data_IF_969784985567
#
_entry.id   IF_969784985567
#
_cell.length_a   1.000
_cell.length_b   1.000
_cell.length_c   1.000
_cell.angle_alpha   90.00
_cell.angle_beta   90.00
_cell.angle_gamma   90.00
#
_symmetry.space_group_name_H-M   'P 1'
#
loop_
_entity.id
_entity.type
_entity.pdbx_description
1 polymer ?
#
# COMPACT_ATOMS: atom_id res chain seq x y z
N UNK A 1 -6.68 11.46 -25.61
CA UNK A 1 -6.42 12.15 -24.26
C UNK A 1 -7.07 10.80 -23.38
N UNK A 2 -8.06 10.45 -23.38
CA UNK A 2 -8.59 9.15 -22.32
C UNK A 2 -7.31 8.12 -22.18
N UNK A 3 -7.27 7.83 -23.04
CA UNK A 3 -5.96 6.09 -23.09
C UNK A 3 -4.94 6.25 -22.64
N UNK A 4 -4.40 8.10 -22.52
CA UNK A 4 -2.98 8.66 -22.25
C UNK A 4 -3.43 9.18 -20.63
N UNK A 5 -4.19 9.67 -20.54
CA UNK A 5 -4.68 9.34 -19.12
C UNK A 5 -4.65 8.35 -18.12
N UNK A 6 -5.19 7.09 -18.45
CA UNK A 6 -5.32 5.66 -18.21
C UNK A 6 -3.85 5.66 -17.81
N UNK A 7 -3.05 5.46 -18.75
CA UNK A 7 -1.87 5.33 -18.52
C UNK A 7 -0.48 5.82 -17.56
N UNK A 8 -1.11 7.04 -17.34
CA UNK A 8 -0.30 8.12 -16.70
C UNK A 8 -1.03 7.46 -15.07
N UNK A 9 -2.49 8.05 -15.06
CA UNK A 9 -3.14 7.66 -13.73
C UNK A 9 -2.44 5.98 -13.05
N UNK A 10 -2.82 5.03 -14.00
CA UNK A 10 -2.33 3.61 -13.33
C UNK A 10 -0.81 3.85 -13.51
N UNK A 11 0.16 4.56 -14.09
CA UNK A 11 1.15 4.83 -13.37
C UNK A 11 1.76 5.48 -12.52
N UNK A 12 1.05 6.49 -11.84
CA UNK A 12 0.81 7.62 -10.77
C UNK A 12 0.59 6.60 -9.63
N UNK A 13 -0.74 5.59 -9.62
CA UNK A 13 -1.46 4.60 -8.84
C UNK A 13 0.16 3.81 -8.19
N UNK A 14 0.58 3.03 -9.34
CA UNK A 14 1.79 2.62 -9.12
C UNK A 14 3.23 3.01 -7.87
N UNK A 15 3.20 4.52 -8.62
CA UNK A 15 4.29 5.10 -7.67
C UNK A 15 3.89 5.36 -6.03
N UNK A 16 2.59 5.87 -5.92
CA UNK A 16 1.80 6.27 -4.55
C UNK A 16 1.65 5.16 -3.91
N UNK A 17 1.17 3.78 -4.78
CA UNK A 17 1.35 2.34 -3.96
C UNK A 17 2.16 2.09 -3.47
N UNK A 18 3.44 1.80 -4.52
CA UNK A 18 4.72 1.17 -3.66
C UNK A 18 5.82 2.30 -2.43
N UNK A 19 5.36 4.00 -2.52
CA UNK A 19 6.21 4.28 -1.62
C UNK A 19 5.35 4.29 -0.37
N UNK A 20 3.85 3.92 -0.48
CA UNK A 20 3.10 3.85 0.56
C UNK A 20 3.47 2.67 1.15
N UNK A 21 3.97 1.61 0.34
CA UNK A 21 4.52 0.45 1.20
C UNK A 21 6.31 0.61 1.70
N UNK A 22 6.68 1.64 1.24
CA UNK A 22 8.71 1.63 1.39
C UNK A 22 8.55 2.84 2.34
N UNK A 23 8.08 3.82 2.64
CA UNK A 23 7.99 4.98 3.68
C UNK A 23 7.26 4.80 4.46
N UNK A 24 7.40 5.16 5.64
CA UNK A 24 6.98 4.62 7.17
C UNK A 24 5.53 6.21 7.26
N UNK A 25 5.93 7.49 6.70
CA UNK A 25 4.91 8.15 6.56
C UNK A 25 3.68 8.42 5.30
N UNK A 26 4.12 7.52 4.67
CA UNK A 26 3.27 7.05 2.90
C UNK A 26 2.31 5.81 3.94
N UNK A 27 3.01 5.07 4.57
CA UNK A 27 2.79 3.43 5.29
C UNK A 27 1.21 3.98 6.63
N UNK A 28 1.33 5.51 7.18
CA UNK A 28 0.32 5.46 8.11
C UNK A 28 -0.93 5.98 7.06
N UNK A 29 -0.89 6.19 6.09
CA UNK A 29 -1.98 6.53 5.34
C UNK A 29 -2.32 5.18 4.64
N UNK A 30 -2.11 3.99 4.79
CA UNK A 30 -2.16 2.62 3.89
C UNK A 30 -2.81 1.91 5.23
N UNK A 31 -1.39 1.79 5.71
CA UNK A 31 -1.52 0.83 6.99
C UNK A 31 -2.89 -0.43 7.62
N UNK A 32 -3.98 1.05 7.25
CA UNK A 32 -5.45 0.47 7.77
C UNK A 32 -6.33 -0.35 6.91
N UNK A 33 -5.55 -0.50 5.56
CA UNK A 33 -6.28 -1.32 4.11
C UNK A 33 -5.32 -2.80 4.65
N UNK A 34 -4.28 -2.80 4.88
CA UNK A 34 -3.66 -3.63 5.18
C UNK A 34 -3.48 -4.56 6.89
N UNK A 35 -4.40 -3.85 7.46
CA UNK A 35 -4.45 -4.37 8.84
C UNK A 35 -5.30 -5.82 9.49
N UNK A 36 -6.03 -6.17 8.17
CA UNK A 36 -7.21 -6.76 7.96
C UNK A 36 -6.34 -8.35 8.16
N UNK A 37 -6.68 -9.58 9.01
CA UNK A 37 -6.34 -10.55 8.85
C UNK A 37 -7.03 -11.49 8.06
N UNK A 38 -7.97 -11.09 7.66
CA UNK A 38 -9.44 -11.68 6.78
C UNK A 38 -9.14 -10.72 5.44
N UNK A 39 -9.36 -11.42 4.12
CA UNK A 39 -9.17 -10.90 2.93
C UNK A 39 -10.70 -11.37 2.32
N UNK A 40 -11.15 -9.92 1.61
CA UNK A 40 -12.61 -10.43 1.42
C UNK A 40 -12.75 -8.71 0.55
N UNK A 41 -14.17 -8.40 -0.17
CA UNK A 41 -14.54 -7.37 -0.68
C UNK A 41 -14.32 -6.12 0.47
N UNK A 42 -14.75 -6.31 1.77
CA UNK A 42 -14.63 -4.88 2.58
C UNK A 42 -13.07 -4.49 2.70
N UNK A 43 -12.38 -5.20 3.10
CA UNK A 43 -11.21 -4.95 3.02
C UNK A 43 -10.72 -3.34 1.71
N UNK A 44 -10.65 -3.20 0.70
CA UNK A 44 -10.85 -2.32 -0.68
C UNK A 44 -11.81 -1.37 -0.19
N UNK A 45 -12.54 -1.18 0.80
CA UNK A 45 -13.41 -0.08 1.26
C UNK A 45 -12.34 0.58 2.35
N UNK A 46 -11.62 -0.27 3.06
CA UNK A 46 -11.09 -0.31 4.80
C UNK A 46 -10.40 0.93 4.70
N UNK A 47 -10.32 1.88 4.84
CA UNK A 47 -9.16 2.76 4.30
C UNK A 47 -8.62 3.83 5.58
N UNK A 48 -7.86 4.18 5.39
CA UNK A 48 -7.23 5.49 6.69
C UNK A 48 -7.99 6.74 6.66
N UNK A 49 -8.46 7.11 7.81
CA UNK A 49 -9.05 8.79 8.06
C UNK A 49 -8.25 9.42 7.17
N UNK A 50 -6.93 9.56 7.34
CA UNK A 50 -5.69 10.57 6.83
C UNK A 50 -5.42 10.38 5.06
N UNK A 51 -6.21 9.06 4.71
CA UNK A 51 -5.96 8.38 3.18
C UNK A 51 -6.16 9.74 2.63
N UNK A 52 -5.10 10.28 1.34
CA UNK A 52 -5.75 11.47 0.58
C UNK A 52 -5.29 12.76 0.76
N UNK A 53 -4.76 12.64 2.24
CA UNK A 53 -3.98 13.95 2.46
C UNK A 53 -2.32 14.64 2.15
N UNK A 54 -2.06 13.62 1.79
CA UNK A 54 -0.47 13.29 0.88
C UNK A 54 -0.69 12.95 -0.77
N UNK A 55 -1.66 12.37 -0.73
CA UNK A 55 -2.15 11.59 -2.49
C UNK A 55 -2.11 12.19 -3.80
N UNK A 56 -2.28 14.04 -3.50
CA UNK A 56 -2.35 14.85 -4.35
C UNK A 56 -0.89 14.88 -5.02
N UNK A 57 0.37 15.02 -4.30
CA UNK A 57 1.20 15.03 -4.41
C UNK A 57 1.83 13.97 -5.62
N UNK A 58 1.11 12.84 -5.74
CA UNK A 58 1.17 12.08 -6.64
C UNK A 58 0.36 12.05 -8.17
N UNK A 59 -0.68 13.03 -8.35
CA UNK A 59 -1.61 13.14 -8.89
C UNK A 59 -1.80 14.57 -9.81
N UNK A 60 -1.50 15.44 -8.77
CA UNK A 60 -1.24 17.26 -9.18
C UNK A 60 -0.36 17.05 -10.62
N UNK A 61 0.70 16.27 -10.95
CA UNK A 61 1.54 16.39 -12.03
C UNK A 61 0.31 16.40 -13.45
N UNK A 62 -0.64 15.16 -12.76
CA UNK A 62 -1.34 14.79 -14.24
C UNK A 62 -2.07 16.29 -14.42
N UNK A 63 -2.73 16.76 -13.68
CA UNK A 63 -3.06 18.40 -14.02
C UNK A 63 -2.38 19.23 -14.54
N UNK A 64 -0.84 19.27 -13.98
CA UNK A 64 -0.05 20.50 -15.07
C UNK A 64 0.36 19.39 -16.31
N UNK A 65 0.13 18.30 -16.92
CA UNK A 65 0.08 17.96 -18.46
C UNK A 65 -1.32 18.38 -18.99
N UNK A 66 -2.01 19.06 -18.49
CA UNK A 66 -2.87 19.79 -19.12
C UNK A 66 -4.65 19.07 -18.89
N UNK A 67 -4.45 17.42 -18.23
CA UNK A 67 -6.03 17.58 -17.95
C UNK A 67 -6.87 18.26 -17.16
N UNK A 68 -7.85 18.18 -17.19
CA UNK A 68 -8.99 18.81 -16.22
C UNK A 68 -8.94 17.88 -14.78
N UNK A 69 -9.34 18.43 -13.74
CA UNK A 69 -9.51 17.66 -12.53
C UNK A 69 -10.41 17.12 -12.75
N UNK A 70 -11.74 17.04 -13.38
CA UNK A 70 -13.00 16.22 -13.15
C UNK A 70 -12.44 15.18 -14.53
N UNK A 71 -11.19 15.10 -15.27
CA UNK A 71 -11.30 14.19 -16.23
C UNK A 71 -10.52 12.93 -15.18
N UNK A 72 -9.76 13.52 -14.60
CA UNK A 72 -8.79 12.76 -13.65
C UNK A 72 -9.68 11.94 -12.73
N UNK A 73 -10.37 12.76 -11.69
CA UNK A 73 -11.58 12.35 -10.69
C UNK A 73 -12.55 11.08 -11.71
N UNK A 74 -12.59 10.98 -12.97
CA UNK A 74 -13.29 9.62 -13.66
C UNK A 74 -12.44 8.98 -13.77
N UNK A 75 -11.60 8.93 -14.62
CA UNK A 75 -10.25 8.10 -14.45
C UNK A 75 -9.52 7.51 -13.22
N UNK A 76 -9.20 8.13 -12.54
CA UNK A 76 -8.76 7.45 -11.00
C UNK A 76 -10.33 6.74 -10.56
N UNK A 77 -11.41 7.11 -10.04
CA UNK A 77 -12.81 6.15 -10.22
C UNK A 77 -12.53 4.99 -11.32
N UNK A 78 -12.37 4.99 -12.17
CA UNK A 78 -12.61 3.86 -12.81
C UNK A 78 -11.14 2.88 -12.18
N UNK A 79 -10.31 3.44 -11.76
CA UNK A 79 -8.85 2.93 -11.35
C UNK A 79 -9.63 1.84 -9.93
N UNK A 80 -9.98 2.54 -9.08
CA UNK A 80 -10.23 2.39 -7.80
C UNK A 80 -11.63 1.13 -7.79
N UNK A 81 -12.40 1.50 -8.82
CA UNK A 81 -13.55 0.06 -8.85
C UNK A 81 -12.92 -0.49 -9.88
N UNK A 82 -11.65 -1.02 -10.30
CA UNK A 82 -11.41 -2.16 -10.66
C UNK A 82 -10.29 -2.95 -9.43
N UNK A 83 -9.53 -1.67 -9.18
CA UNK A 83 -8.96 -2.43 -7.51
C UNK A 83 -10.29 -3.21 -6.64
N UNK A 84 -11.46 -2.65 -6.73
CA UNK A 84 -11.89 -3.38 -5.69
C UNK A 84 -12.61 -4.76 -5.83
N UNK A 85 -12.69 -5.15 -7.33
CA UNK A 85 -13.00 -6.65 -7.33
C UNK A 85 -12.06 -8.24 -7.59
N UNK A 86 -11.19 -6.99 -7.40
CA UNK A 86 -9.75 -8.07 -7.72
C UNK A 86 -9.28 -8.43 -5.23
N UNK A 87 -10.23 -7.81 -4.74
CA UNK A 87 -9.60 -7.95 -3.09
C UNK A 87 -11.01 -9.75 -2.88
N UNK A 88 -10.69 -10.52 -3.52
CA UNK A 88 -11.43 -11.72 -3.36
C UNK A 88 -10.50 -12.91 -3.53
N UNK A 89 -10.69 -13.94 -2.69
CA UNK A 89 -10.32 -14.96 -2.76
C UNK A 89 -10.86 -16.39 -3.42
N UNK A 90 -11.89 -15.84 -4.12
CA UNK A 90 -12.88 -17.15 -4.56
C UNK A 90 -12.38 -16.81 -6.14
N UNK A 91 -11.29 -16.15 -7.07
CA UNK A 91 -10.97 -16.63 -8.40
C UNK A 91 -9.33 -16.80 -8.03
N UNK A 92 -9.08 -17.96 -8.06
CA UNK A 92 -7.73 -18.30 -7.88
C UNK A 92 -6.66 -17.68 -8.83
N UNK A 93 -6.75 -18.09 -10.56
CA UNK A 93 -5.60 -17.43 -11.59
C UNK A 93 -6.76 -17.03 -12.25
N UNK A 94 -6.59 -16.45 -13.63
CA UNK A 94 -7.20 -16.27 -14.61
C UNK A 94 -5.86 -15.73 -15.73
N UNK A 95 -5.11 -17.07 -15.66
CA UNK A 95 -3.98 -17.44 -17.04
C UNK A 95 -3.97 -16.44 -17.56
N UNK A 96 -4.15 -16.35 -19.02
CA UNK A 96 -2.98 -15.40 -19.81
C UNK A 96 -3.16 -13.64 -19.25
N UNK A 97 -4.39 -13.54 -18.83
CA UNK A 97 -4.61 -12.03 -18.07
C UNK A 97 -3.75 -11.82 -17.32
N UNK A 98 -3.12 -12.48 -16.44
CA UNK A 98 -2.17 -12.31 -15.42
C UNK A 98 -0.94 -11.58 -15.85
N UNK A 99 -0.53 -11.77 -17.11
CA UNK A 99 0.71 -10.96 -18.29
C UNK A 99 0.38 -9.51 -17.24
N UNK A 100 -0.64 -9.07 -18.08
CA UNK A 100 -1.26 -7.41 -18.49
C UNK A 100 -1.89 -7.11 -17.23
N UNK A 101 -2.95 -7.40 -16.47
CA UNK A 101 -3.97 -7.34 -15.40
C UNK A 101 -3.27 -7.48 -14.44
N UNK A 102 -3.67 -6.75 -13.23
CA UNK A 102 -3.61 -6.99 -11.55
C UNK A 102 -4.81 -7.79 -11.36
N UNK A 103 -4.99 -8.87 -11.04
CA UNK A 103 -5.53 -9.94 -10.64
C UNK A 103 -5.80 -10.07 -9.18
N UNK A 104 -6.89 -10.63 -9.21
CA UNK A 104 -6.99 -11.08 -7.32
C UNK A 104 -6.21 -12.58 -6.89
N UNK A 105 -5.19 -12.60 -7.98
CA UNK A 105 -4.03 -13.74 -7.49
C UNK A 105 -3.07 -12.70 -7.06
N UNK A 106 -2.84 -11.92 -8.04
CA UNK A 106 -1.48 -10.72 -7.41
C UNK A 106 -1.98 -10.01 -6.61
N UNK A 107 -3.39 -9.63 -6.22
CA UNK A 107 -3.15 -8.55 -5.21
C UNK A 107 -3.61 -9.21 -3.73
N UNK A 108 -3.82 -10.63 -3.56
CA UNK A 108 -3.62 -11.13 -2.54
C UNK A 108 -2.04 -11.67 -2.17
N UNK A 109 -1.56 -11.86 -3.14
CA UNK A 109 -0.06 -11.34 -3.17
C UNK A 109 0.32 -10.02 -1.96
N UNK A 110 -0.26 -9.04 -2.95
CA UNK A 110 0.25 -7.62 -2.61
C UNK A 110 -0.06 -7.63 -1.03
N UNK A 111 -1.51 -8.22 -0.67
CA UNK A 111 -2.05 -8.47 0.88
C UNK A 111 -0.89 -9.34 1.94
N UNK A 112 -0.24 -9.96 1.28
CA UNK A 112 0.97 -10.72 1.41
C UNK A 112 1.43 -10.16 3.00
N UNK A 113 2.17 -10.83 3.86
CA UNK A 113 2.78 -10.70 5.01
C UNK A 113 3.77 -12.05 5.12
N UNK A 114 3.20 -12.56 4.86
CA UNK A 114 4.81 -14.00 4.57
C UNK A 114 5.81 -13.16 3.74
N UNK A 115 7.17 -13.98 3.36
CA UNK A 115 7.79 -14.01 2.21
C UNK A 115 7.58 -15.44 1.33
N UNK A 116 7.82 -14.97 0.35
CA UNK A 116 8.14 -13.69 -0.65
C UNK A 116 7.50 -12.73 -1.14
N UNK A 117 6.30 -12.52 -0.30
CA UNK A 117 5.33 -11.43 -0.50
C UNK A 117 4.70 -10.20 -0.27
N UNK A 118 6.23 -10.01 1.00
CA UNK A 118 5.83 -8.45 1.66
C UNK A 118 6.51 -7.65 0.69
N UNK A 119 6.36 -6.49 0.50
CA UNK A 119 6.21 -5.74 -0.45
C UNK A 119 6.31 -5.83 -1.71
N UNK A 120 5.65 -6.82 -2.42
CA UNK A 120 5.76 -6.79 -3.82
C UNK A 120 4.08 -6.64 -4.06
N UNK A 121 3.72 -6.74 -5.41
CA UNK A 121 3.09 -6.18 -6.64
C UNK A 121 2.20 -5.22 -6.26
N UNK A 122 2.37 -3.92 -6.57
CA UNK A 122 1.52 -2.73 -6.10
C UNK A 122 0.68 -2.08 -7.22
N UNK A 123 0.52 -2.72 -8.50
CA UNK A 123 0.25 -2.23 -9.41
C UNK A 123 -1.22 -1.59 -8.88
N UNK A 124 -1.82 -0.66 -9.83
CA UNK A 124 -3.36 -0.82 -9.91
C UNK A 124 -4.34 -1.76 -11.00
N UNK A 125 -4.46 -1.30 -12.10
CA UNK A 125 -4.80 -1.94 -12.88
C UNK A 125 -3.78 -2.65 -13.72
N UNK A 126 -2.69 -2.57 -14.13
CA UNK A 126 -1.47 -2.84 -14.76
C UNK A 126 -0.38 -3.87 -14.34
N UNK A 127 -0.58 -4.77 -14.36
CA UNK A 127 0.43 -5.29 -13.55
C UNK A 127 1.86 -5.25 -14.36
N UNK A 128 1.63 -5.03 -15.76
CA UNK A 128 3.23 -4.48 -16.26
C UNK A 128 4.08 -3.93 -14.94
N UNK A 129 3.25 -3.01 -14.53
CA UNK A 129 4.15 -1.80 -13.87
C UNK A 129 5.39 -2.87 -12.80
N UNK A 130 4.51 -3.65 -12.30
CA UNK A 130 5.72 -4.78 -11.16
C UNK A 130 6.51 -5.27 -11.82
N UNK A 131 6.06 -6.04 -13.08
CA UNK A 131 7.63 -6.73 -14.23
C UNK A 131 8.15 -5.69 -13.99
N UNK A 132 8.09 -4.68 -14.83
CA UNK A 132 9.09 -3.53 -15.11
C UNK A 132 9.89 -2.58 -14.22
N UNK A 133 9.25 -2.61 -13.34
CA UNK A 133 10.45 -2.34 -11.89
C UNK A 133 10.58 -3.59 -10.92
N UNK A 134 10.88 -4.37 -10.94
CA UNK A 134 11.18 -5.78 -10.29
C UNK A 134 10.92 -6.23 -9.10
N UNK A 135 9.09 -5.66 -9.24
CA UNK A 135 8.45 -5.84 -8.20
C UNK A 135 7.23 -6.95 -8.13
N UNK A 136 7.43 -7.59 -9.04
CA UNK A 136 6.34 -9.17 -9.44
C UNK A 136 6.72 -10.16 -8.73
N UNK A 137 5.44 -10.95 -7.86
CA UNK A 137 5.60 -11.85 -7.35
C UNK A 137 4.62 -13.12 -7.86
N UNK A 138 4.72 -13.88 -8.25
CA UNK A 138 3.56 -14.69 -8.43
C UNK A 138 3.31 -15.17 -6.66
N UNK A 139 1.72 -15.88 -7.00
CA UNK A 139 0.98 -16.24 -6.09
C UNK A 139 1.39 -17.82 -5.58
N UNK A 140 2.51 -18.53 -5.14
CA UNK A 140 3.00 -19.91 -5.16
C UNK A 140 2.82 -20.57 -3.91
N UNK A 141 2.00 -19.74 -2.49
CA UNK A 141 1.60 -20.49 -1.31
C UNK A 141 0.32 -19.60 -0.86
N UNK A 142 -0.43 -20.20 -0.28
CA UNK A 142 -1.40 -19.16 0.59
C UNK A 142 -0.75 -18.01 1.50
N UNK A 143 -1.12 -17.08 1.13
CA UNK A 143 -0.57 -15.65 1.77
C UNK A 143 -1.26 -15.51 3.15
N UNK A 144 -0.66 -15.33 3.54
CA UNK A 144 -0.90 -14.93 5.53
C UNK A 144 -1.04 -13.20 5.55
N UNK A 145 -2.34 -12.49 5.41
CA UNK A 145 -2.88 -11.74 5.56
C UNK A 145 -2.43 -11.03 6.98
N UNK A 146 -2.53 -9.21 6.84
CA UNK A 146 -2.40 -8.53 7.97
C UNK A 146 -1.22 -7.71 7.61
N UNK A 147 -0.80 -7.50 8.69
CA UNK A 147 0.74 -6.61 8.88
C UNK A 147 1.24 -6.92 9.46
N UNK A 148 2.90 -7.10 9.64
CA UNK A 148 4.01 -7.46 10.76
C UNK A 148 3.73 -7.51 12.37
N UNK A 149 3.14 -6.28 12.86
CA UNK A 149 3.04 -6.02 13.77
C UNK A 149 0.87 -5.84 14.07
N UNK A 150 0.50 -7.19 14.51
CA UNK A 150 -0.92 -7.48 14.16
C UNK A 150 -1.46 -5.86 15.41
N UNK A 151 -2.25 -5.16 14.93
CA UNK A 151 -3.43 -4.11 15.71
C UNK A 151 -3.91 -4.79 16.46
N UNK A 152 -3.80 -5.26 17.98
CA UNK A 152 -4.30 -6.02 18.57
C UNK A 152 -5.53 -5.18 19.58
N UNK A 153 -6.78 -4.62 18.30
CA UNK A 153 -7.59 -3.35 19.15
C UNK A 153 -8.33 -3.15 17.88
N UNK A 154 -9.46 -3.14 18.52
CA UNK A 154 -10.99 -2.86 17.93
C UNK A 154 -11.46 -1.34 17.82
N UNK A 155 -10.62 -0.46 18.55
CA UNK A 155 -10.55 1.18 19.29
C UNK A 155 -10.25 1.71 17.42
N UNK A 156 -11.31 2.25 16.89
CA UNK A 156 -11.00 3.19 15.74
C UNK A 156 -9.90 4.00 15.52
N UNK A 157 -9.79 5.01 16.90
CA UNK A 157 -8.80 5.59 17.05
C UNK A 157 -7.33 5.29 17.00
N UNK A 158 -7.40 4.01 17.92
CA UNK A 158 -5.77 3.57 17.60
C UNK A 158 -5.46 3.10 16.59
N UNK A 159 -6.75 2.36 15.61
CA UNK A 159 -6.41 1.90 14.55
C UNK A 159 -6.19 2.67 13.66
N UNK A 160 -6.51 4.09 13.40
CA UNK A 160 -5.94 4.97 12.74
C UNK A 160 -4.57 5.84 13.30
N UNK A 161 -4.29 5.40 14.63
CA UNK A 161 -3.64 6.68 15.06
C UNK A 161 -2.02 5.57 15.84
N UNK A 162 -1.78 4.46 15.44
CA UNK A 162 -1.07 3.43 16.04
C UNK A 162 0.59 3.81 15.41
N UNK A 163 -0.01 3.64 14.02
CA UNK A 163 1.42 4.04 13.05
C UNK A 163 1.69 5.21 13.38
N UNK A 164 1.08 6.32 13.33
CA UNK A 164 1.89 7.94 13.57
C UNK A 164 2.52 8.09 15.08
N UNK A 165 2.03 7.50 16.46
CA UNK A 165 2.90 7.45 17.70
C UNK A 165 4.00 6.58 17.62
N UNK A 166 3.94 5.58 16.64
CA UNK A 166 4.84 4.30 16.28
C UNK A 166 6.25 5.47 16.16
N UNK A 167 5.74 5.86 14.65
CA UNK A 167 6.82 6.74 13.70
C UNK A 167 7.46 7.96 15.19
N UNK A 168 6.32 8.72 15.70
CA UNK A 168 6.93 9.69 16.60
C UNK A 168 7.81 8.85 17.62
N UNK A 169 7.58 8.17 18.42
CA UNK A 169 8.00 7.95 19.29
C UNK A 169 9.93 7.21 18.52
N UNK A 170 9.33 6.97 17.58
CA UNK A 170 11.29 6.23 16.88
C UNK A 170 11.84 7.19 16.10
N UNK A 171 11.24 8.62 16.22
CA UNK A 171 11.74 9.78 15.92
C UNK A 171 12.19 10.57 17.57
N UNK A 172 11.75 10.14 18.21
CA UNK A 172 12.25 10.74 19.62
C UNK A 172 13.16 9.90 20.18
N UNK A 173 13.49 9.09 19.64
CA UNK A 173 14.86 7.95 20.23
C UNK A 173 16.14 8.66 19.63
N UNK A 174 16.13 9.01 18.53
CA UNK A 174 16.93 9.59 17.37
C UNK A 174 17.76 10.93 17.98
N UNK A 175 18.77 11.07 17.92
CA UNK A 175 19.53 12.59 18.47
C UNK A 175 19.57 13.43 17.04
N UNK A 176 19.96 12.34 16.33
CA UNK A 176 20.57 12.89 15.35
C UNK A 176 19.36 13.53 13.62
N UNK A 177 19.54 14.44 12.90
CA UNK A 177 18.42 14.88 11.93
C UNK A 177 18.29 14.03 11.43
N UNK A 178 19.46 13.33 10.09
CA UNK A 178 19.44 12.26 9.72
C UNK A 178 18.60 10.93 9.93
N UNK A 179 18.80 10.73 11.22
CA UNK A 179 18.54 9.33 12.07
C UNK A 179 16.98 9.81 12.13
N UNK A 180 16.87 10.87 12.47
CA UNK A 180 14.88 11.58 12.32
C UNK A 180 14.53 11.11 10.97
N UNK A 181 14.84 11.76 10.06
CA UNK A 181 14.37 11.94 8.78
C UNK A 181 14.21 9.97 8.09
N UNK A 182 14.91 9.38 8.70
CA UNK A 182 15.24 7.58 8.23
C UNK A 182 13.93 7.12 9.00
N UNK A 183 13.65 7.64 10.19
CA UNK A 183 12.28 7.10 11.05
C UNK A 183 10.81 7.68 9.77
N UNK A 184 10.71 8.49 9.22
CA UNK A 184 9.76 9.08 8.57
C UNK A 184 9.96 8.10 7.21
N UNK A 185 11.08 8.04 6.36
CA UNK A 185 10.95 8.33 5.28
C UNK A 185 11.32 7.09 4.48
N UNK A 186 11.94 6.14 5.42
CA UNK A 186 12.26 4.98 5.04
C UNK A 186 11.20 3.82 5.31
N UNK A 187 11.96 2.17 5.19
CA UNK A 187 10.77 1.40 4.84
C UNK A 187 10.22 0.92 6.48
N UNK A 188 8.62 0.99 6.31
CA UNK A 188 7.89 0.81 7.58
C UNK A 188 8.98 -0.72 8.36
N UNK A 189 8.99 -1.75 7.54
CA UNK A 189 9.36 -2.76 8.17
C UNK A 189 11.19 -2.66 8.66
N UNK A 190 11.67 -1.75 8.47
CA UNK A 190 12.80 -1.70 9.41
C UNK A 190 12.30 -1.67 10.75
N UNK A 191 13.46 -2.17 11.74
CA UNK A 191 13.44 -1.61 13.34
C UNK A 191 14.23 -0.38 13.49
N UNK A 192 13.61 0.31 14.08
CA UNK A 192 14.14 1.72 14.11
C UNK A 192 14.18 1.93 15.54
N UNK A 193 14.09 1.42 16.75
CA UNK A 193 13.82 1.22 18.22
C UNK A 193 15.08 1.04 18.57
N UNK A 194 15.92 1.71 19.13
CA UNK A 194 17.56 1.87 19.53
C UNK A 194 16.92 1.11 21.28
N UNK A 195 15.61 0.99 21.37
CA UNK A 195 15.44 0.44 22.91
C UNK A 195 15.85 -0.97 23.27
N UNK A 196 16.69 -1.53 24.44
CA UNK A 196 16.73 -2.77 24.61
C UNK A 196 16.02 -3.38 24.38
N UNK A 197 15.04 -4.48 23.32
CA UNK A 197 14.03 -5.28 23.38
C UNK A 197 14.00 -5.65 24.83
N UNK A 198 13.06 -5.45 25.39
CA UNK A 198 12.67 -6.27 26.86
C UNK A 198 11.89 -7.14 26.46
N UNK A 199 12.91 -8.30 26.58
CA UNK A 199 12.40 -9.35 26.65
C UNK A 199 11.14 -9.76 27.23
N UNK A 200 9.72 -9.91 26.36
CA UNK A 200 8.67 -10.33 26.95
C UNK A 200 8.75 -11.81 27.36
N UNK A 201 8.81 -11.84 28.85
CA UNK A 201 9.14 -13.23 29.53
C UNK A 201 7.81 -13.81 29.23
N UNK A 202 8.08 -15.25 28.66
CA UNK A 202 7.29 -16.42 28.85
C UNK A 202 5.49 -16.28 28.62
#
# INVERSE_FOLDING_TARGET
SWAILFFIDDFAYYWFHRISHESRLFWNFHVVHHSSEFYNLSVAVRQSWFSGLLHWVFYAPIMLLGFAPWMFAVMHGFNLIYQFWIHTRLIDRLGPLEYVLNTPSHHRVHHGVNNPYLDRNYAGVLIIWDRMFGTFVEETEEPRYGIIKPIRSYNPLWVNLHGWFEMIEAMRSKKTLPGKLKCIFASPNMDFDDRPKVNAAA
#
